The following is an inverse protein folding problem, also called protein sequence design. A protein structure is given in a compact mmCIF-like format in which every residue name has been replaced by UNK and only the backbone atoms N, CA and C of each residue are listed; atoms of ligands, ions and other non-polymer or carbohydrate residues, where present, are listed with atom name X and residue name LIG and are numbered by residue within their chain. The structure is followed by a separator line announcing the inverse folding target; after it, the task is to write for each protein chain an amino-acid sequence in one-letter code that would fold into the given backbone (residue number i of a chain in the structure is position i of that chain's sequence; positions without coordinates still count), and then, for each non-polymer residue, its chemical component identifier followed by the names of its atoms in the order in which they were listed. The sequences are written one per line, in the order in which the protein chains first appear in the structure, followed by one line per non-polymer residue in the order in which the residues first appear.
data_IF_530470315510
#
_entry.id   IF_530470315510
#
_cell.length_a   1.000
_cell.length_b   1.000
_cell.length_c   1.000
_cell.angle_alpha   90.00
_cell.angle_beta   90.00
_cell.angle_gamma   90.00
#
_symmetry.space_group_name_H-M   'P 1'
#
loop_
_entity.id
_entity.type
_entity.pdbx_description
1 polymer ?
#
# COMPACT_ATOMS: atom_id res chain seq x y z
N UNK A 1 9.53 15.77 -17.73
CA UNK A 1 10.24 14.76 -16.98
C UNK A 1 8.61 13.43 -16.43
N UNK A 2 8.77 12.61 -17.43
CA UNK A 2 8.27 11.25 -16.51
C UNK A 2 8.44 10.86 -15.54
N UNK A 3 7.57 11.24 -14.40
CA UNK A 3 7.45 11.14 -13.31
C UNK A 3 6.82 9.27 -13.34
N UNK A 4 7.56 8.07 -13.45
CA UNK A 4 7.57 6.90 -13.22
C UNK A 4 6.80 6.91 -11.81
N UNK A 5 5.93 6.58 -12.16
CA UNK A 5 4.66 6.01 -11.00
C UNK A 5 5.45 4.98 -9.94
N UNK A 6 5.98 4.87 -9.27
CA UNK A 6 6.49 3.89 -8.91
C UNK A 6 5.28 3.23 -7.67
N UNK A 7 4.98 2.05 -7.74
CA UNK A 7 4.37 1.43 -7.06
C UNK A 7 4.88 0.13 -6.09
N UNK A 8 4.43 0.76 -4.86
CA UNK A 8 5.12 -0.16 -3.75
C UNK A 8 3.93 -0.87 -2.62
N UNK A 9 4.24 -1.78 -2.52
CA UNK A 9 3.47 -2.98 -1.92
C UNK A 9 3.48 -2.13 -0.15
N UNK A 10 2.37 -2.62 0.93
CA UNK A 10 2.56 -1.88 2.45
C UNK A 10 3.48 -2.27 3.19
N UNK A 11 4.08 -3.25 2.77
CA UNK A 11 5.78 -3.31 3.32
C UNK A 11 6.82 -2.47 2.93
N UNK A 12 6.93 -2.22 1.88
CA UNK A 12 7.64 -0.78 0.94
C UNK A 12 7.26 0.37 1.79
N UNK A 13 5.82 0.82 1.69
CA UNK A 13 5.37 1.97 2.30
C UNK A 13 5.88 2.07 3.46
N UNK A 14 5.74 1.21 4.53
CA UNK A 14 6.35 1.16 5.67
C UNK A 14 7.63 1.48 6.08
N UNK A 15 8.33 1.26 5.63
CA UNK A 15 9.98 1.50 5.50
C UNK A 15 10.38 2.78 4.70
N UNK A 16 9.66 3.58 3.82
CA UNK A 16 9.54 4.83 3.44
C UNK A 16 9.19 6.12 4.27
N UNK A 17 7.62 5.41 5.03
CA UNK A 17 7.38 5.86 6.19
C UNK A 17 8.53 6.36 7.31
N UNK A 18 9.23 4.61 7.80
CA UNK A 18 10.29 4.78 8.54
C UNK A 18 11.36 5.68 8.42
N UNK A 19 11.82 5.57 7.13
CA UNK A 19 13.05 7.01 7.14
C UNK A 19 12.85 8.37 7.05
N UNK A 20 11.33 8.54 6.74
CA UNK A 20 11.20 9.93 6.59
C UNK A 20 10.65 10.44 7.86
N UNK A 21 10.22 9.27 8.94
CA UNK A 21 9.40 10.04 10.29
C UNK A 21 10.68 9.76 11.26
N UNK A 22 11.58 8.46 11.26
CA UNK A 22 11.81 8.09 11.77
C UNK A 22 11.22 6.73 12.69
N UNK A 23 10.20 6.24 12.88
CA UNK A 23 9.02 5.49 13.30
C UNK A 23 8.91 4.70 12.38
N UNK A 24 9.07 3.40 13.42
CA UNK A 24 9.14 2.00 12.72
C UNK A 24 7.10 1.73 12.41
N UNK A 25 7.04 1.51 10.79
CA UNK A 25 5.47 1.41 10.43
C UNK A 25 5.41 0.13 9.96
N UNK A 26 4.68 -0.80 10.87
CA UNK A 26 4.27 -1.99 10.42
C UNK A 26 3.10 -1.93 8.84
N UNK A 27 3.45 -3.21 8.00
CA UNK A 27 2.48 -3.24 6.82
C UNK A 27 0.82 -3.22 7.83
N UNK A 28 0.61 -3.60 9.05
CA UNK A 28 -0.39 -4.02 9.13
C UNK A 28 -0.94 -2.58 9.82
N UNK A 29 -0.06 -1.87 9.95
CA UNK A 29 -0.58 -0.13 10.39
C UNK A 29 -0.62 0.99 8.77
N UNK A 30 0.00 0.40 7.90
CA UNK A 30 -0.19 1.04 6.33
C UNK A 30 -1.66 0.74 5.90
N UNK A 31 -1.79 -1.13 6.19
CA UNK A 31 -2.78 -1.22 5.55
C UNK A 31 -4.47 -0.64 6.53
N UNK A 32 -4.05 -0.55 7.94
CA UNK A 32 -5.37 0.05 8.62
C UNK A 32 -5.48 1.97 8.64
N UNK A 33 -4.54 2.36 7.98
CA UNK A 33 -4.40 3.80 7.49
C UNK A 33 -5.27 4.05 6.10
N UNK A 34 -4.82 2.91 4.71
CA UNK A 34 -5.07 2.83 3.67
C UNK A 34 -6.97 2.62 3.94
N UNK A 35 -7.52 1.57 5.17
CA UNK A 35 -8.73 1.52 4.77
C UNK A 35 -9.62 2.57 5.74
N UNK A 36 -9.02 3.43 6.67
CA UNK A 36 -9.52 4.41 7.81
C UNK A 36 -9.72 5.68 6.45
N UNK A 37 -8.69 5.57 5.43
CA UNK A 37 -8.75 6.64 4.33
C UNK A 37 -10.04 6.02 3.01
N UNK A 38 -10.51 5.41 3.46
CA UNK A 38 -11.57 4.80 2.44
C UNK A 38 -11.18 4.07 1.09
N UNK A 39 -9.48 3.79 0.90
CA UNK A 39 -8.54 3.82 -0.34
C UNK A 39 -8.81 2.23 -0.25
N UNK A 40 -8.86 1.48 0.67
CA UNK A 40 -9.22 -0.06 0.74
C UNK A 40 -10.35 -0.52 1.34
N UNK A 41 -10.54 -1.70 1.50
CA UNK A 41 -11.64 -2.55 2.32
C UNK A 41 -11.40 -4.28 2.36
N UNK A 42 -11.59 -4.61 3.34
CA UNK A 42 -11.43 -6.13 3.56
C UNK A 42 -12.51 -7.05 3.27
N UNK A 43 -12.40 -7.71 2.75
CA UNK A 43 -13.25 -9.02 2.19
C UNK A 43 -13.19 -10.45 2.00
N UNK A 44 -13.68 -10.66 3.36
CA UNK A 44 -12.90 -12.34 3.52
C UNK A 44 -11.51 -11.58 4.23
N UNK A 45 -10.09 -12.84 3.70
CA UNK A 45 -9.05 -12.53 3.80
C UNK A 45 -8.39 -11.96 3.24
N UNK A 46 -9.35 -11.14 1.80
CA UNK A 46 -8.30 -10.51 1.01
C UNK A 46 -8.72 -9.13 1.35
N UNK A 47 -7.41 -8.44 1.04
CA UNK A 47 -7.32 -6.67 0.86
C UNK A 47 -8.01 -6.06 -0.85
N UNK A 48 -8.91 -5.61 -0.93
CA UNK A 48 -9.49 -5.21 -2.24
C UNK A 48 -9.51 -3.37 -2.66
N UNK A 49 -9.20 -2.79 -3.35
CA UNK A 49 -9.44 -1.40 -3.61
C UNK A 49 -10.41 -0.60 -3.66
N UNK A 50 -10.38 0.09 -3.26
CA UNK A 50 -12.12 1.08 -3.28
C UNK A 50 -12.29 1.70 -4.61
N UNK A 51 -13.14 2.54 -4.86
CA UNK A 51 -13.12 2.90 -6.45
C UNK A 51 -12.09 4.18 -6.26
N UNK A 52 -11.93 4.70 -4.80
CA UNK A 52 -10.70 5.80 -4.95
C UNK A 52 -9.46 5.57 -4.39
N UNK A 53 -9.75 4.07 -4.26
CA UNK A 53 -8.00 3.44 -4.26
C UNK A 53 -7.64 2.91 -5.33
N UNK A 54 -8.84 2.63 -6.48
CA UNK A 54 -7.82 2.10 -8.02
C UNK A 54 -7.25 3.43 -8.91
N UNK A 55 -7.62 4.18 -8.06
CA UNK A 55 -6.56 5.47 -9.02
C UNK A 55 -5.51 5.55 -8.68
N UNK A 56 -5.29 5.13 -7.24
CA UNK A 56 -3.88 5.10 -6.30
C UNK A 56 -3.26 3.82 -6.19
N UNK A 57 -3.87 3.19 -7.10
CA UNK A 57 -2.93 1.10 -7.28
C UNK A 57 -3.27 0.56 -8.08
N UNK A 58 -2.53 -0.36 -8.40
CA UNK A 58 -2.77 -1.33 -9.32
C UNK A 58 -2.06 -2.71 -8.49
N UNK A 59 -3.03 -3.72 -9.74
CA UNK A 59 -3.04 -5.47 -8.84
C UNK A 59 -2.37 -5.92 -9.71
N UNK A 60 -1.33 -7.15 -9.50
CA UNK A 60 -0.25 -7.28 -9.79
C UNK A 60 -0.11 -8.51 -9.68
N UNK A 61 -0.16 -9.58 -10.77
CA UNK A 61 0.56 -11.13 -10.15
C UNK A 61 1.72 -11.47 -9.23
N UNK A 62 1.58 -11.80 -7.97
CA UNK A 62 2.56 -12.32 -6.96
C UNK A 62 2.85 -13.57 -6.86
N UNK A 63 3.77 -13.98 -6.86
CA UNK A 63 4.91 -15.04 -6.88
C UNK A 63 5.13 -15.13 -4.86
N UNK A 64 5.24 -15.68 -3.96
CA UNK A 64 5.70 -15.96 -2.68
C UNK A 64 6.68 -17.02 -2.72
N UNK A 65 7.83 -16.56 -1.96
CA UNK A 65 9.06 -17.70 -2.30
C UNK A 65 8.75 -19.34 -2.02
N UNK A 66 7.45 -19.31 -1.25
CA UNK A 66 6.82 -20.93 -1.04
C UNK A 66 6.02 -21.03 -1.94
N UNK A 67 5.76 -20.87 -3.09
CA UNK A 67 4.94 -21.39 -4.79
C UNK A 67 3.42 -20.90 -4.03
N UNK A 68 3.19 -19.82 -2.92
CA UNK A 68 2.18 -19.14 -3.17
C UNK A 68 1.89 -17.76 -4.52
N UNK A 69 1.01 -18.16 -5.21
CA UNK A 69 0.73 -17.43 -6.23
C UNK A 69 -0.64 -16.66 -6.05
N UNK A 70 -0.63 -15.50 -6.31
CA UNK A 70 -2.22 -14.51 -5.97
C UNK A 70 -1.78 -13.29 -6.72
N UNK A 71 -2.71 -12.42 -6.25
CA UNK A 71 -2.83 -10.99 -6.49
C UNK A 71 -2.15 -10.46 -5.63
N UNK A 72 -1.10 -8.96 -5.58
CA UNK A 72 -0.96 -8.22 -4.63
C UNK A 72 -1.21 -7.26 -4.71
N UNK A 73 -1.70 -6.30 -4.28
CA UNK A 73 -2.13 -4.36 -4.47
C UNK A 73 -0.72 -4.06 -3.87
N UNK A 74 -0.57 -2.77 -4.94
CA UNK A 74 0.60 -2.14 -4.81
C UNK A 74 -0.40 -0.62 -5.08
N UNK A 75 0.45 0.62 -3.92
CA UNK A 75 0.35 1.86 -4.35
C UNK A 75 0.99 2.82 -4.95
N UNK A 76 0.85 3.75 -5.73
CA UNK A 76 1.13 4.65 -5.78
C UNK A 76 1.77 5.60 -4.91
N UNK A 77 3.64 5.87 -5.13
CA UNK A 77 4.32 6.51 -4.07
C UNK A 77 3.36 8.16 -3.68
N UNK A 78 2.52 8.59 -4.00
CA UNK A 78 1.62 9.61 -3.97
C UNK A 78 0.94 9.56 -2.66
N UNK A 79 0.69 8.22 -2.56
CA UNK A 79 0.13 7.65 -1.06
C UNK A 79 1.05 8.05 0.46
N UNK A 80 2.48 8.10 0.25
CA UNK A 80 3.59 8.64 1.24
C UNK A 80 3.20 9.77 1.85
N UNK A 81 2.93 10.33 1.17
CA UNK A 81 2.87 11.70 1.40
C UNK A 81 1.23 11.95 2.45
N UNK A 82 0.09 11.14 1.79
CA UNK A 82 -1.13 11.24 2.67
C UNK A 82 -1.13 10.73 3.83
N UNK A 83 -0.21 9.94 3.57
CA UNK A 83 -0.19 8.65 5.05
C UNK A 83 0.47 9.32 5.92
N UNK A 84 2.17 10.23 6.00
CA UNK A 84 2.54 11.08 6.61
C UNK A 84 1.87 12.01 7.10
N UNK A 85 0.97 12.40 6.78
CA UNK A 85 0.24 13.39 7.96
C UNK A 85 -0.94 12.73 8.47
N UNK A 86 -0.78 11.44 8.98
CA UNK A 86 -1.76 10.47 9.55
C UNK A 86 -0.87 9.97 10.80
N UNK A 87 0.16 10.04 11.10
CA UNK A 87 1.40 9.26 11.58
C UNK A 87 2.03 9.94 12.38
#
# INVERSE_FOLDING_TARGET
MTVETQFLTPTEIGRELEKLTGKKISPIKVNKLLQEMQLQYKTANLWQPTILGKGLSVILPYTGTNNHCGFQIKWSTDIIDLLKNKI
#
